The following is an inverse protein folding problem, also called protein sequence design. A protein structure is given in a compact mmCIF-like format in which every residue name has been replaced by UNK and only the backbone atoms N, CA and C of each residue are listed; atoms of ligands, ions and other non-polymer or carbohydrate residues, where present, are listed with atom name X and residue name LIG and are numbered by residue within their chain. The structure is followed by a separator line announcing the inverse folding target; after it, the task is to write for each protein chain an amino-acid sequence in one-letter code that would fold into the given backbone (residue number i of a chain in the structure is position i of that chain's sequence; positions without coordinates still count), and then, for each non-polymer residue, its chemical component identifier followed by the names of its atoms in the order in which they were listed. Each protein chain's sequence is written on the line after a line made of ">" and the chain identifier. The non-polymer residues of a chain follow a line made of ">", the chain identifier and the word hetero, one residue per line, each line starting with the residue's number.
data_IF_565862669514
#
_entry.id   IF_565862669514
#
_cell.length_a   1.000
_cell.length_b   1.000
_cell.length_c   1.000
_cell.angle_alpha   90.00
_cell.angle_beta   90.00
_cell.angle_gamma   90.00
#
_symmetry.space_group_name_H-M   'P 1'
#
loop_
_entity.id
_entity.type
_entity.pdbx_description
1 polymer ?
#
# COMPACT_ATOMS: atom_id res chain seq x y z
N UNK A 1 20.36 14.48 -24.54
CA UNK A 1 20.76 14.82 -22.79
C UNK A 1 19.39 14.94 -21.76
N UNK A 2 18.88 13.32 -21.70
CA UNK A 2 17.46 13.66 -21.18
C UNK A 2 17.40 13.65 -19.54
N UNK A 3 17.04 14.48 -19.10
CA UNK A 3 16.71 14.70 -17.30
C UNK A 3 15.60 14.01 -17.12
N UNK A 4 15.88 12.65 -16.56
CA UNK A 4 15.02 12.20 -15.44
C UNK A 4 14.57 12.88 -14.58
N UNK A 5 14.18 13.15 -14.63
CA UNK A 5 13.51 13.91 -12.64
C UNK A 5 13.19 12.97 -11.78
N UNK A 6 13.72 12.87 -10.87
CA UNK A 6 13.42 11.70 -9.92
C UNK A 6 12.28 11.62 -8.76
N UNK A 7 11.68 12.53 -8.75
CA UNK A 7 10.41 13.28 -7.92
C UNK A 7 9.06 12.48 -8.60
N UNK A 8 7.76 11.98 -7.55
CA UNK A 8 6.47 11.92 -7.86
C UNK A 8 6.02 10.70 -8.62
N UNK A 9 6.38 9.71 -7.19
CA UNK A 9 5.59 8.52 -6.77
C UNK A 9 4.77 8.74 -5.68
N UNK A 10 3.23 8.82 -5.77
CA UNK A 10 2.43 9.15 -4.44
C UNK A 10 2.85 8.03 -3.63
N UNK A 11 3.54 8.53 -2.90
CA UNK A 11 4.10 7.36 -2.08
C UNK A 11 2.97 6.45 -0.54
N UNK A 12 1.69 6.68 -0.73
CA UNK A 12 0.09 6.62 0.10
C UNK A 12 -0.18 5.56 0.03
N UNK A 13 -0.20 4.75 -1.63
CA UNK A 13 -0.72 3.48 -1.91
C UNK A 13 0.54 2.64 -1.53
N UNK A 14 1.24 2.78 -1.64
CA UNK A 14 2.91 2.35 -1.71
C UNK A 14 3.12 1.58 -0.36
N UNK A 15 2.78 2.99 0.83
CA UNK A 15 3.58 3.09 2.15
C UNK A 15 2.70 1.55 2.72
N UNK A 16 1.63 0.97 2.18
CA UNK A 16 1.20 -0.51 2.99
C UNK A 16 2.08 -1.23 2.59
N UNK A 17 2.77 -1.24 1.40
CA UNK A 17 3.30 -2.30 1.34
C UNK A 17 5.16 -2.04 0.78
N UNK A 18 5.32 -0.90 1.38
CA UNK A 18 6.65 -0.59 1.00
C UNK A 18 7.65 0.07 2.31
N UNK A 19 7.30 -0.48 3.38
CA UNK A 19 8.01 -0.70 4.37
C UNK A 19 8.97 -1.64 4.07
N UNK A 20 9.27 -2.38 2.99
CA UNK A 20 10.39 -3.44 2.91
C UNK A 20 10.80 -2.88 1.38
N UNK A 21 10.98 -1.99 0.80
CA UNK A 21 11.51 -1.50 -0.24
C UNK A 21 12.85 -1.54 -0.36
N UNK A 22 13.48 -2.67 0.03
CA UNK A 22 14.93 -2.92 -0.05
C UNK A 22 14.90 -4.11 -1.72
N UNK A 23 14.87 -3.64 -3.02
CA UNK A 23 15.27 -4.35 -3.89
C UNK A 23 14.00 -5.18 -4.58
N UNK A 24 12.66 -4.65 -4.49
CA UNK A 24 11.41 -4.95 -5.30
C UNK A 24 11.73 -5.03 -6.91
N UNK A 25 12.37 -4.35 -7.21
CA UNK A 25 12.75 -4.49 -8.77
C UNK A 25 13.46 -5.65 -9.01
N UNK A 26 14.09 -6.56 -8.59
CA UNK A 26 14.74 -8.49 -8.84
C UNK A 26 13.69 -8.95 -8.70
N UNK A 27 12.33 -9.00 -8.36
CA UNK A 27 11.71 -10.34 -8.25
C UNK A 27 10.29 -9.97 -9.38
N UNK A 28 10.09 -8.98 -10.20
CA UNK A 28 8.62 -8.93 -10.74
C UNK A 28 8.64 -10.09 -11.85
N UNK A 29 9.28 -11.11 -11.90
CA UNK A 29 9.20 -12.20 -12.58
C UNK A 29 8.48 -13.42 -12.03
N UNK A 30 8.07 -13.38 -11.25
CA UNK A 30 7.20 -14.38 -10.41
C UNK A 30 5.97 -13.70 -10.01
N UNK A 31 4.68 -13.72 -10.59
CA UNK A 31 3.63 -13.51 -10.71
C UNK A 31 3.41 -14.93 -9.66
N UNK A 32 2.91 -15.06 -8.35
CA UNK A 32 2.88 -16.15 -7.26
C UNK A 32 2.36 -17.50 -7.99
N UNK A 33 3.45 -18.19 -8.01
CA UNK A 33 3.73 -19.68 -8.63
C UNK A 33 2.03 -19.90 -8.52
N UNK A 34 1.15 -20.55 -9.47
CA UNK A 34 -0.28 -21.39 -9.22
C UNK A 34 -0.07 -22.30 -8.31
N UNK A 35 1.09 -22.45 -7.61
CA UNK A 35 1.49 -23.63 -6.73
C UNK A 35 1.23 -23.07 -5.23
N UNK A 36 0.49 -22.14 -5.02
CA UNK A 36 -0.34 -21.80 -3.66
C UNK A 36 -0.37 -22.84 -2.96
N UNK A 37 -1.22 -24.12 -3.45
CA UNK A 37 -1.78 -24.88 -2.26
C UNK A 37 -0.38 -25.84 -2.08
N UNK A 38 0.73 -25.96 -2.68
CA UNK A 38 1.96 -26.59 -2.59
C UNK A 38 2.69 -25.65 -1.52
N UNK A 39 2.66 -24.50 -1.43
CA UNK A 39 3.32 -23.69 -0.63
C UNK A 39 2.25 -23.85 0.89
N UNK A 40 1.41 -23.67 1.07
CA UNK A 40 0.34 -23.41 2.03
C UNK A 40 0.66 -25.35 2.74
N UNK A 41 0.95 -26.43 2.19
CA UNK A 41 1.16 -27.81 2.87
C UNK A 41 2.26 -27.91 3.58
N UNK A 42 2.91 -26.62 3.47
CA UNK A 42 4.20 -26.53 4.80
C UNK A 42 4.07 -26.28 5.95
N UNK A 43 2.60 -25.57 5.92
CA UNK A 43 2.33 -24.98 7.64
C UNK A 43 1.40 -25.93 7.76
N UNK A 44 1.31 -25.32 9.52
CA UNK A 44 -0.07 -26.18 9.83
C UNK A 44 -1.58 -26.05 9.41
N UNK A 45 -2.26 -26.75 8.94
CA UNK A 45 -3.62 -26.35 8.37
C UNK A 45 -4.25 -25.77 9.44
N UNK A 46 -4.03 -25.69 11.10
CA UNK A 46 -4.86 -24.44 12.02
C UNK A 46 -4.68 -23.23 11.47
N UNK A 47 -3.28 -23.02 11.38
CA UNK A 47 -2.62 -21.39 11.23
C UNK A 47 -3.35 -21.27 9.53
N UNK A 48 -3.21 -22.28 8.78
CA UNK A 48 -3.70 -21.55 7.01
C UNK A 48 -4.83 -21.58 7.41
N UNK A 49 -5.91 -22.11 8.25
CA UNK A 49 -7.40 -21.69 8.06
C UNK A 49 -7.32 -20.54 8.83
N UNK A 50 -6.71 -20.00 10.22
CA UNK A 50 -6.62 -19.05 11.32
C UNK A 50 -6.11 -17.98 9.75
N UNK A 51 -5.30 -17.72 9.35
CA UNK A 51 -4.47 -16.90 8.33
C UNK A 51 -5.46 -16.35 7.02
N UNK A 52 -5.96 -17.48 6.32
CA UNK A 52 -7.57 -17.53 5.60
C UNK A 52 -8.68 -16.25 6.09
N UNK A 53 -9.15 -17.02 7.43
CA UNK A 53 -9.99 -16.10 7.98
C UNK A 53 -9.69 -14.55 8.21
N UNK A 54 -8.50 -14.60 8.73
CA UNK A 54 -7.76 -13.25 9.23
C UNK A 54 -7.91 -12.42 7.74
N UNK A 55 -7.60 -12.68 6.94
CA UNK A 55 -7.71 -11.85 5.70
C UNK A 55 -8.96 -11.75 4.97
N UNK A 56 -9.36 -12.78 4.76
CA UNK A 56 -11.24 -12.35 4.39
C UNK A 56 -12.08 -11.33 5.69
N UNK A 57 -11.63 -11.44 7.16
CA UNK A 57 -11.94 -10.11 7.69
C UNK A 57 -11.61 -9.07 7.44
N UNK A 58 -10.89 -9.04 6.59
CA UNK A 58 -10.46 -7.24 6.09
C UNK A 58 -11.21 -6.65 5.04
N UNK A 59 -12.00 -7.88 4.13
CA UNK A 59 -13.07 -7.76 3.44
C UNK A 59 -12.12 -7.43 2.12
N UNK A 60 -11.01 -7.71 1.27
CA UNK A 60 -9.89 -6.85 0.50
C UNK A 60 -11.00 -6.60 -0.70
N UNK A 61 -12.18 -7.00 -0.98
CA UNK A 61 -12.65 -6.73 -2.28
C UNK A 61 -13.62 -5.37 -2.24
N UNK A 62 -14.41 -5.67 -0.56
CA UNK A 62 -14.90 -4.19 0.03
C UNK A 62 -13.63 -2.61 -0.30
N UNK A 63 -12.54 -3.53 0.01
CA UNK A 63 -11.87 -1.91 0.45
C UNK A 63 -10.87 -1.43 -1.09
N UNK A 64 -10.73 -2.32 -2.16
CA UNK A 64 -10.50 -2.14 -3.63
C UNK A 64 -11.72 -1.49 -3.95
N UNK A 65 -12.67 -1.41 -3.85
CA UNK A 65 -14.05 -1.05 -4.69
C UNK A 65 -13.75 0.50 -4.15
N UNK A 66 -13.59 0.44 -2.51
CA UNK A 66 -13.58 1.87 -1.72
C UNK A 66 -12.70 3.28 -2.43
N UNK A 67 -11.20 2.06 -2.26
CA UNK A 67 -10.10 2.82 -3.20
C UNK A 67 -10.00 3.46 -4.27
N UNK A 68 -10.85 2.02 -5.43
CA UNK A 68 -10.90 2.53 -7.25
C UNK A 68 -11.18 4.21 -6.92
N UNK A 69 -11.85 4.87 -7.18
CA UNK A 69 -11.88 5.82 -7.21
C UNK A 69 -10.88 6.66 -7.53
N UNK A 70 -9.80 6.79 -6.29
CA UNK A 70 -9.24 7.56 -6.08
C UNK A 70 -8.01 7.08 -6.60
N UNK A 71 -7.68 5.84 -6.90
CA UNK A 71 -7.01 5.30 -8.19
C UNK A 71 -6.97 5.06 -9.23
N UNK A 72 -8.07 5.67 -9.44
CA UNK A 72 -8.41 5.97 -11.39
C UNK A 72 -7.85 7.42 -11.26
N UNK A 73 -8.48 8.23 -10.61
CA UNK A 73 -7.78 9.83 -10.70
C UNK A 73 -6.35 9.83 -10.53
N UNK A 74 -5.67 8.86 -9.90
CA UNK A 74 -3.94 8.63 -10.10
C UNK A 74 -3.70 8.65 -11.39
N UNK A 75 -4.39 7.16 -11.66
CA UNK A 75 -3.85 6.44 -13.08
C UNK A 75 -4.02 7.12 -14.31
N UNK A 76 -5.35 7.80 -14.30
CA UNK A 76 -5.51 8.97 -15.60
C UNK A 76 -4.32 10.07 -15.47
N UNK A 77 -3.55 10.85 -14.56
CA UNK A 77 -3.14 11.65 -14.06
C UNK A 77 -1.63 11.35 -14.87
N UNK A 78 -1.30 9.99 -14.62
CA UNK A 78 -0.17 9.56 -14.45
C UNK A 78 -0.58 9.30 -16.70
N UNK A 79 -0.98 8.58 -16.74
CA UNK A 79 -1.45 8.05 -18.12
C UNK A 79 -1.30 9.37 -19.10
N UNK A 80 -2.45 10.57 -18.91
CA UNK A 80 -1.97 11.72 -19.51
C UNK A 80 -0.42 12.11 -19.61
N UNK A 81 0.49 12.35 -17.98
CA UNK A 81 1.48 12.68 -17.93
C UNK A 81 2.61 11.91 -18.91
N UNK A 82 2.22 10.63 -19.47
CA UNK A 82 2.76 10.15 -19.90
C UNK A 82 2.62 10.14 -21.53
N UNK A 83 1.52 10.51 -21.89
CA UNK A 83 0.42 10.55 -23.06
C UNK A 83 -0.41 11.59 -23.19
N UNK A 84 0.10 13.38 -23.53
CA UNK A 84 -0.37 14.38 -23.56
C UNK A 84 -1.64 14.46 -24.45
N UNK A 85 -1.43 13.16 -25.47
CA UNK A 85 -2.48 13.12 -26.50
C UNK A 85 -3.74 12.82 -25.86
N UNK A 86 -3.99 11.97 -25.25
CA UNK A 86 -4.63 10.97 -24.83
C UNK A 86 -6.09 11.86 -24.61
N UNK A 87 -7.51 11.11 -25.03
CA UNK A 87 -8.68 11.86 -24.42
C UNK A 87 -9.09 11.25 -23.20
N UNK A 88 -9.62 12.34 -22.69
CA UNK A 88 -10.07 12.19 -21.21
C UNK A 88 -11.30 10.77 -20.82
N UNK A 89 -12.19 10.67 -22.25
CA UNK A 89 -12.76 9.47 -22.21
C UNK A 89 -11.70 7.85 -22.53
N UNK A 90 -10.41 8.00 -22.94
CA UNK A 90 -9.66 6.51 -23.42
C UNK A 90 -8.98 5.91 -22.10
N UNK A 91 -8.66 7.56 -21.48
CA UNK A 91 -7.43 7.64 -20.26
C UNK A 91 -8.51 6.88 -19.07
N UNK A 92 -10.36 7.09 -19.11
CA UNK A 92 -10.99 6.94 -18.29
C UNK A 92 -10.85 5.06 -18.16
N UNK A 93 -11.35 4.72 -19.24
CA UNK A 93 -11.45 3.83 -19.88
C UNK A 93 -10.62 2.48 -19.43
N UNK A 94 -9.53 2.88 -19.69
CA UNK A 94 -7.99 2.61 -19.49
C UNK A 94 -8.12 2.46 -17.97
N UNK A 95 -8.15 3.54 -16.81
CA UNK A 95 -8.04 3.29 -15.49
C UNK A 95 -9.23 2.42 -14.91
N UNK A 96 -10.48 2.64 -15.48
CA UNK A 96 -11.67 1.43 -15.24
C UNK A 96 -11.33 -0.07 -15.08
N UNK A 97 -10.42 -0.37 -16.54
CA UNK A 97 -10.13 -1.88 -16.85
C UNK A 97 -8.94 -1.96 -16.25
N UNK A 98 -7.68 -1.70 -16.08
CA UNK A 98 -6.79 -1.10 -15.19
C UNK A 98 -6.81 -1.70 -13.84
N UNK A 99 -7.82 -0.83 -13.24
CA UNK A 99 -8.30 -1.22 -12.00
C UNK A 99 -9.02 -2.64 -11.51
N UNK A 100 -10.17 -2.60 -12.26
CA UNK A 100 -10.35 -3.69 -12.28
C UNK A 100 -9.72 -5.33 -12.57
N UNK A 101 -9.31 -5.35 -13.46
CA UNK A 101 -7.68 -6.58 -13.44
C UNK A 101 -6.84 -6.47 -12.54
N UNK A 102 -6.12 -5.23 -12.60
CA UNK A 102 -5.57 -5.46 -11.30
C UNK A 102 -5.59 -6.14 -9.57
N UNK A 103 -6.82 -5.28 -9.55
CA UNK A 103 -7.41 -5.77 -8.26
C UNK A 103 -8.69 -6.73 -7.51
N UNK A 104 -9.85 -5.76 -8.71
CA UNK A 104 -10.78 -6.93 -8.17
C UNK A 104 -10.93 -8.33 -8.91
N UNK A 105 -10.42 -8.55 -10.41
CA UNK A 105 -10.22 -9.81 -10.72
C UNK A 105 -9.73 -10.64 -10.34
N UNK A 106 -8.22 -10.04 -9.42
CA UNK A 106 -7.02 -10.71 -8.82
C UNK A 106 -6.95 -10.48 -6.65
N UNK A 107 -8.43 -10.61 -6.57
CA UNK A 107 -9.09 -10.15 -5.21
C UNK A 107 -8.76 -11.88 -4.41
N UNK A 108 -9.22 -12.72 -4.69
CA UNK A 108 -8.47 -13.94 -4.44
C UNK A 108 -7.51 -14.27 -3.96
N UNK A 109 -6.34 -14.63 -5.81
CA UNK A 109 -4.97 -14.34 -5.39
C UNK A 109 -4.28 -13.16 -4.55
N UNK A 110 -4.83 -12.30 -4.48
CA UNK A 110 -4.02 -10.83 -3.12
C UNK A 110 -4.24 -11.63 -2.07
N UNK A 111 -5.66 -12.35 -1.88
CA UNK A 111 -5.92 -12.46 -0.49
C UNK A 111 -5.15 -13.66 0.15
N UNK A 112 -5.00 -15.24 -0.97
CA UNK A 112 -4.13 -15.94 -0.25
C UNK A 112 -2.71 -15.19 -0.52
N UNK A 113 -2.05 -14.56 -1.15
CA UNK A 113 -0.70 -14.02 -1.26
C UNK A 113 -0.13 -13.22 0.07
N UNK A 114 -1.53 -12.57 0.71
CA UNK A 114 -1.12 -11.80 2.16
C UNK A 114 -1.86 -12.85 3.48
N UNK A 115 -2.52 -14.09 3.06
CA UNK A 115 -2.42 -15.33 4.01
C UNK A 115 -0.69 -15.51 4.07
N UNK A 116 -0.21 -16.04 2.96
CA UNK A 116 0.97 -16.70 3.20
C UNK A 116 2.51 -15.72 3.84
N UNK A 117 2.08 -14.62 3.33
CA UNK A 117 2.96 -13.34 3.84
C UNK A 117 2.75 -13.36 5.39
N UNK A 118 1.24 -13.70 5.90
CA UNK A 118 1.09 -13.94 7.52
C UNK A 118 1.92 -14.96 7.73
N UNK A 119 1.76 -16.29 7.70
CA UNK A 119 2.54 -17.96 7.53
C UNK A 119 3.99 -17.68 7.67
N UNK A 120 4.48 -17.00 6.83
CA UNK A 120 5.75 -16.77 6.62
C UNK A 120 6.75 -15.28 7.79
N UNK A 121 5.41 -14.73 7.98
CA UNK A 121 6.52 -13.64 9.10
C UNK A 121 6.09 -13.84 10.87
N UNK A 122 5.17 -14.82 10.94
CA UNK A 122 4.66 -14.68 12.20
C UNK A 122 4.51 -16.60 12.80
N UNK A 123 4.61 -16.94 13.75
CA UNK A 123 4.21 -18.31 14.11
C UNK A 123 2.94 -18.48 14.14
N UNK A 124 2.62 -19.84 14.06
CA UNK A 124 1.01 -20.48 14.15
C UNK A 124 0.02 -19.50 15.04
N UNK A 125 0.78 -19.84 16.38
CA UNK A 125 -0.21 -19.22 17.93
C UNK A 125 -0.44 -17.71 17.64
N UNK A 126 0.43 -16.77 17.13
CA UNK A 126 0.39 -15.35 16.69
C UNK A 126 -0.52 -15.13 15.70
N UNK A 127 -0.73 -16.03 14.58
CA UNK A 127 -1.76 -15.76 13.00
C UNK A 127 -3.03 -16.14 14.34
N UNK A 128 -3.35 -17.40 14.18
CA UNK A 128 -4.16 -17.76 15.32
C UNK A 128 -4.86 -16.46 15.99
N UNK A 129 -4.06 -16.11 17.18
CA UNK A 129 -4.68 -14.74 18.37
C UNK A 129 -4.76 -13.57 17.16
N UNK A 130 -4.24 -13.72 16.54
CA UNK A 130 -4.76 -12.48 14.88
C UNK A 130 -5.99 -12.78 14.57
N UNK A 131 -6.29 -13.57 14.15
CA UNK A 131 -7.37 -13.84 13.61
C UNK A 131 -8.65 -14.40 14.58
N UNK A 132 -8.53 -14.36 16.36
CA UNK A 132 -9.43 -14.23 16.99
C UNK A 132 -9.39 -13.03 17.19
N UNK A 133 -8.79 -11.91 17.77
CA UNK A 133 -9.13 -10.62 17.92
C UNK A 133 -9.58 -10.20 16.61
N UNK A 134 -9.09 -10.14 15.50
CA UNK A 134 -9.85 -9.35 14.26
C UNK A 134 -11.39 -9.70 14.24
N UNK A 135 -11.13 -11.41 14.70
CA UNK A 135 -13.20 -11.83 14.67
C UNK A 135 -13.74 -11.48 16.10
N UNK A 136 -13.51 -10.94 17.00
CA UNK A 136 -14.09 -10.40 18.08
C UNK A 136 -14.62 -8.96 17.84
N UNK A 137 -16.21 -8.96 18.57
CA UNK A 137 -16.79 -7.48 18.65
C UNK A 137 -15.56 -6.35 18.60
N UNK A 138 -14.71 -6.12 19.37
CA UNK A 138 -13.71 -5.47 19.44
C UNK A 138 -13.16 -4.86 18.00
N UNK A 139 -12.43 -6.15 17.34
CA UNK A 139 -11.38 -6.43 16.50
C UNK A 139 -11.89 -6.07 15.21
N UNK A 140 -13.75 -6.45 14.88
CA UNK A 140 -14.58 -5.88 13.88
C UNK A 140 -14.95 -4.32 14.01
N UNK A 141 -14.76 -3.80 15.52
CA UNK A 141 -15.02 -2.60 15.18
C UNK A 141 -14.06 -1.80 14.75
N UNK A 142 -12.82 -2.17 15.27
CA UNK A 142 -11.49 -1.14 15.12
C UNK A 142 -11.29 -1.44 13.43
N UNK A 143 -11.56 -2.70 13.18
CA UNK A 143 -11.81 -2.96 11.09
C UNK A 143 -12.33 -2.21 10.35
N UNK A 144 -13.93 -1.85 10.82
CA UNK A 144 -14.55 -1.10 10.43
C UNK A 144 -13.96 0.62 10.19
N UNK A 145 -13.20 0.97 11.37
CA UNK A 145 -13.22 2.78 11.31
C UNK A 145 -11.60 3.13 10.64
N UNK A 146 -11.19 1.65 10.45
CA UNK A 146 -9.81 1.51 10.07
C UNK A 146 -9.71 2.81 8.12
N UNK A 147 -10.76 2.38 7.62
CA UNK A 147 -10.69 3.00 5.82
C UNK A 147 -10.79 4.58 6.43
N UNK A 148 -11.78 4.97 7.35
CA UNK A 148 -11.76 6.71 8.00
C UNK A 148 -10.49 7.15 8.46
N UNK A 149 -9.98 6.15 9.48
CA UNK A 149 -8.58 7.04 9.61
C UNK A 149 -7.63 6.71 8.97
N UNK A 150 -6.98 5.59 7.72
CA UNK A 150 -6.79 5.96 6.95
C UNK A 150 -6.53 7.07 5.69
N UNK A 151 -7.92 7.61 5.67
CA UNK A 151 -8.88 8.75 5.05
C UNK A 151 -7.95 9.84 5.39
N UNK A 152 -7.89 10.07 7.09
CA UNK A 152 -7.15 11.36 7.78
C UNK A 152 -5.49 11.09 7.75
N UNK A 153 -4.69 10.20 6.83
CA UNK A 153 -3.47 10.34 7.07
C UNK A 153 -2.75 11.30 6.23
N UNK A 154 -3.06 11.46 4.78
CA UNK A 154 -2.86 12.93 4.09
C UNK A 154 -2.91 13.95 5.01
N UNK A 155 -4.06 14.31 5.95
CA UNK A 155 -3.71 15.34 6.74
C UNK A 155 -2.41 15.42 7.53
N UNK A 156 -1.83 14.43 8.09
CA UNK A 156 -0.85 14.13 9.05
C UNK A 156 0.62 14.48 7.70
N UNK A 157 0.56 14.05 6.79
CA UNK A 157 1.35 14.41 5.62
C UNK A 157 1.67 15.57 5.27
N UNK A 158 0.33 16.33 5.00
CA UNK A 158 0.18 18.12 4.86
C UNK A 158 1.12 18.95 6.16
N UNK A 159 0.13 18.66 7.72
CA UNK A 159 0.78 19.12 8.96
C UNK A 159 2.66 19.02 8.78
N UNK A 160 3.22 17.94 8.68
CA UNK A 160 4.38 17.76 8.79
C UNK A 160 5.19 18.47 7.61
N UNK A 161 4.44 18.73 6.45
CA UNK A 161 5.03 19.17 5.15
C UNK A 161 5.25 20.96 5.34
N UNK A 162 4.38 21.08 6.08
CA UNK A 162 4.02 22.68 5.99
C UNK A 162 4.37 22.82 7.72
N UNK A 163 4.83 22.70 8.47
CA UNK A 163 4.25 22.98 10.02
C UNK A 163 5.96 22.12 10.30
N UNK A 164 6.19 20.72 10.46
CA UNK A 164 7.48 20.04 11.03
C UNK A 164 8.76 20.60 10.12
N UNK A 165 8.51 20.24 8.54
CA UNK A 165 9.79 20.66 7.85
C UNK A 165 10.13 21.82 7.32
N UNK A 166 9.11 23.10 7.61
CA UNK A 166 10.19 24.41 7.05
C UNK A 166 10.55 25.00 8.80
N UNK A 167 10.04 24.49 9.75
CA UNK A 167 10.97 24.46 10.92
C UNK A 167 11.85 24.04 11.35
N UNK A 168 12.30 22.53 11.17
CA UNK A 168 13.47 21.85 11.38
C UNK A 168 14.19 21.87 10.25
N UNK A 169 13.92 22.57 9.01
CA UNK A 169 15.08 23.43 7.76
C UNK A 169 15.90 24.71 8.82
N UNK A 170 14.92 25.82 9.42
CA UNK A 170 15.16 26.91 9.82
C UNK A 170 16.15 26.96 10.70
N UNK A 171 15.79 25.57 11.92
CA UNK A 171 16.84 25.43 13.09
C UNK A 171 17.98 24.42 12.50
N UNK A 172 17.93 23.72 11.85
CA UNK A 172 19.11 23.21 11.30
C UNK A 172 20.22 24.48 10.17
N UNK A 173 19.56 24.77 9.76
CA UNK A 173 20.06 26.17 8.85
C UNK A 173 20.70 27.21 9.98
N UNK A 174 20.31 27.82 10.99
CA UNK A 174 20.96 28.20 11.81
C UNK A 174 21.38 27.62 12.94
N UNK A 175 22.09 26.21 12.77
CA UNK A 175 22.43 25.02 13.72
C UNK A 175 24.28 24.72 12.99
N UNK A 176 23.92 25.34 11.91
CA UNK A 176 25.08 24.88 10.96
C UNK A 176 25.69 26.12 10.51
N UNK A 177 24.72 26.85 10.61
CA UNK A 177 25.46 28.70 10.51
C UNK A 177 26.60 29.30 11.48
N UNK A 178 26.27 28.43 12.81
CA UNK A 178 26.64 28.97 14.33
C UNK A 178 28.13 28.03 13.84
N UNK A 179 28.14 27.15 13.15
CA UNK A 179 29.35 26.45 13.20
C UNK A 179 29.95 26.86 11.76
N UNK A 180 29.85 28.11 11.09
CA UNK A 180 31.09 28.50 10.02
C UNK A 180 30.24 27.91 8.74
N UNK A 181 29.19 27.17 8.85
CA UNK A 181 28.69 26.50 7.52
C UNK A 181 27.23 27.32 6.92
N UNK A 182 27.68 27.68 6.02
CA UNK A 182 26.31 28.76 5.87
C UNK A 182 25.65 28.52 4.33
N UNK A 183 24.30 27.19 4.65
CA UNK A 183 23.86 26.66 3.26
C UNK A 183 22.24 27.43 3.52
N UNK A 184 22.15 27.56 1.50
CA UNK A 184 21.24 27.80 1.19
C UNK A 184 20.27 26.32 1.24
N UNK A 185 19.00 26.94 1.25
CA UNK A 185 17.79 25.76 1.40
C UNK A 185 17.23 26.56 0.61
#
# INVERSE_FOLDING_TARGET
>A
MIKISRHWLPIVVVSFFALSAGDLTARADSVPDSNFESKLQKYDPKAVSAALRYVRNFNMNANFRAMAPALRQQTIAELKGANPAISDSDAGEFADDFIKRALLDNSETLEHLTALMLLEAFDPDEVEAMDDFYASPMGSRILAKTPTYMAKLPYLAEFFQKTIVPEALRQTQAALKARGKDIKI
#
